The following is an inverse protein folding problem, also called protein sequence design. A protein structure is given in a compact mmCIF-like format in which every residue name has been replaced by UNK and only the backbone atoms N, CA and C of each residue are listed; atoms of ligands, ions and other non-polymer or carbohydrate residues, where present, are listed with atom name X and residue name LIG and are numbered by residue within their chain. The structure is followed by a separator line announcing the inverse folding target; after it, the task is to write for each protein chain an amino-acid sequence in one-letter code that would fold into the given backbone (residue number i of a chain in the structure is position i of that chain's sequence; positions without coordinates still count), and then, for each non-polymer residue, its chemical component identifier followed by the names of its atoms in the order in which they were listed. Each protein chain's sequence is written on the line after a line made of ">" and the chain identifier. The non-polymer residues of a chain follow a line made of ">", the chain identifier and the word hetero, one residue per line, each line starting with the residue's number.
data_IF_316095465681
#
_entry.id   IF_316095465681
#
_cell.length_a   1.000
_cell.length_b   1.000
_cell.length_c   1.000
_cell.angle_alpha   90.00
_cell.angle_beta   90.00
_cell.angle_gamma   90.00
#
_symmetry.space_group_name_H-M   'P 1'
#
loop_
_entity.id
_entity.type
_entity.pdbx_description
1 polymer ?
#
# COMPACT_ATOMS: atom_id res chain seq x y z
N UNK A 1 31.29 4.76 -16.37
CA UNK A 1 29.24 5.42 -16.05
C UNK A 1 28.40 4.82 -14.81
N UNK A 2 29.11 4.30 -13.75
CA UNK A 2 28.85 4.92 -12.62
C UNK A 2 27.23 4.27 -12.41
N UNK A 3 27.92 2.94 -11.43
CA UNK A 3 26.81 2.46 -10.37
C UNK A 3 26.36 3.11 -9.32
N UNK A 4 24.87 3.74 -9.26
CA UNK A 4 24.90 4.65 -7.56
C UNK A 4 24.35 3.37 -6.80
N UNK A 5 25.33 2.82 -6.06
CA UNK A 5 24.98 2.30 -4.54
C UNK A 5 24.71 3.68 -3.65
N UNK A 6 22.95 3.27 -3.59
CA UNK A 6 22.85 4.11 -2.37
C UNK A 6 22.69 2.64 -1.32
N UNK A 7 23.92 2.75 -0.43
CA UNK A 7 23.94 2.28 0.61
C UNK A 7 23.36 3.33 1.97
N UNK A 8 21.61 3.35 1.65
CA UNK A 8 20.87 3.85 2.76
C UNK A 8 21.21 3.57 4.11
N UNK A 9 22.24 3.94 4.96
CA UNK A 9 21.78 3.90 6.32
C UNK A 9 21.16 4.58 7.01
N UNK A 10 20.45 3.28 7.30
CA UNK A 10 18.47 3.44 8.09
C UNK A 10 18.91 4.24 9.31
N UNK A 11 19.21 5.32 9.10
CA UNK A 11 19.05 6.23 10.92
C UNK A 11 18.09 5.37 11.92
N UNK A 12 18.75 5.62 13.04
CA UNK A 12 18.02 5.04 14.07
C UNK A 12 16.25 5.43 13.78
N UNK A 13 15.62 3.66 13.55
CA UNK A 13 14.00 3.98 13.50
C UNK A 13 13.58 4.96 14.80
N UNK A 14 13.15 5.46 15.24
CA UNK A 14 11.75 5.87 16.01
C UNK A 14 10.96 4.85 15.80
N UNK A 15 10.83 4.14 16.94
CA UNK A 15 10.11 3.01 17.06
C UNK A 15 8.38 3.41 17.95
N UNK A 16 7.32 3.19 17.76
CA UNK A 16 5.99 3.77 18.57
C UNK A 16 6.05 1.82 19.16
N UNK A 17 5.26 2.13 20.66
CA UNK A 17 5.09 0.91 21.02
C UNK A 17 3.61 1.15 20.85
N UNK A 18 2.70 -0.65 20.38
CA UNK A 18 1.59 -0.84 19.97
C UNK A 18 1.14 -1.41 21.62
N UNK A 19 0.19 -0.80 22.24
CA UNK A 19 -0.58 -1.47 23.08
C UNK A 19 -1.74 -2.01 22.86
N UNK A 20 -1.87 -3.43 22.96
CA UNK A 20 -3.21 -4.02 22.48
C UNK A 20 -4.16 -4.04 23.69
N UNK A 21 -5.43 -4.17 23.82
CA UNK A 21 -6.40 -4.30 24.81
C UNK A 21 -6.42 -5.71 25.72
N UNK A 22 -5.73 -6.32 25.18
CA UNK A 22 -5.82 -7.78 25.64
C UNK A 22 -4.81 -8.56 26.18
N UNK A 23 -3.34 -7.43 26.55
CA UNK A 23 -2.36 -7.71 27.61
C UNK A 23 -1.34 -8.45 26.30
N UNK A 24 -1.24 -8.44 25.31
CA UNK A 24 -0.42 -8.89 24.49
C UNK A 24 -0.12 -7.42 23.77
N UNK A 25 1.34 -7.28 24.39
CA UNK A 25 2.58 -6.26 23.33
C UNK A 25 2.70 -6.63 22.18
N UNK A 26 2.26 -6.26 21.10
CA UNK A 26 2.97 -6.52 19.45
C UNK A 26 3.34 -5.08 19.53
N UNK A 27 4.47 -5.37 19.34
CA UNK A 27 6.00 -4.40 19.59
C UNK A 27 5.98 -4.22 17.81
N UNK A 28 5.27 -3.12 17.09
CA UNK A 28 4.93 -3.32 15.50
C UNK A 28 5.96 -1.76 15.47
N UNK A 29 7.57 -1.77 15.29
CA UNK A 29 8.46 -0.93 14.31
C UNK A 29 8.18 -0.49 13.12
N UNK A 30 7.36 0.88 13.09
CA UNK A 30 7.09 1.68 11.77
C UNK A 30 7.82 2.70 11.85
N UNK A 31 8.67 3.33 10.94
CA UNK A 31 9.26 4.21 10.25
C UNK A 31 8.60 5.72 10.52
N UNK A 32 9.00 6.47 11.03
CA UNK A 32 8.20 8.14 11.67
C UNK A 32 8.68 8.86 10.03
N UNK A 33 9.63 8.55 10.14
CA UNK A 33 10.04 9.27 9.04
C UNK A 33 10.81 8.38 7.55
N UNK A 34 10.54 8.69 6.15
CA UNK A 34 10.94 8.73 4.97
C UNK A 34 12.03 9.37 4.72
N UNK A 35 13.52 8.82 4.49
CA UNK A 35 14.43 10.22 4.19
C UNK A 35 14.27 10.67 2.68
N UNK A 36 13.68 10.24 2.05
CA UNK A 36 13.78 10.52 0.73
C UNK A 36 12.40 10.71 -0.27
N UNK A 37 11.48 10.85 0.89
CA UNK A 37 10.02 11.48 0.13
C UNK A 37 10.28 12.95 1.18
N UNK A 38 8.91 13.80 0.26
CA UNK A 38 8.54 14.94 0.47
C UNK A 38 7.12 14.96 1.32
N UNK A 39 7.78 15.15 2.79
CA UNK A 39 6.66 15.20 3.66
C UNK A 39 5.59 16.53 3.23
N UNK A 40 4.11 16.06 3.62
CA UNK A 40 3.16 16.57 3.05
C UNK A 40 2.31 16.88 4.05
N UNK A 41 2.20 16.27 4.86
CA UNK A 41 1.76 16.82 6.38
C UNK A 41 2.29 15.83 7.71
N UNK A 42 2.34 16.32 8.35
CA UNK A 42 2.58 15.78 9.58
C UNK A 42 2.40 14.93 10.64
N UNK A 43 0.34 14.94 10.46
CA UNK A 43 -0.20 14.13 11.72
C UNK A 43 -1.64 13.81 10.87
N UNK A 44 -1.96 12.59 10.58
CA UNK A 44 -1.06 11.92 10.52
C UNK A 44 -0.06 11.68 9.22
N UNK A 45 1.53 11.69 8.97
CA UNK A 45 2.10 11.27 8.40
C UNK A 45 1.87 11.27 6.79
N UNK A 46 2.45 12.29 6.06
CA UNK A 46 1.56 11.92 4.22
C UNK A 46 3.16 12.48 3.73
N UNK A 47 3.86 10.97 2.93
CA UNK A 47 4.95 11.41 2.07
C UNK A 47 4.64 11.22 0.31
N UNK A 48 5.24 12.22 -0.27
CA UNK A 48 5.34 11.75 -1.92
C UNK A 48 6.84 11.36 -2.34
N UNK A 49 6.89 10.18 -3.12
CA UNK A 49 7.94 10.05 -3.40
C UNK A 49 7.56 9.93 -5.01
N UNK A 50 8.16 11.22 -5.67
CA UNK A 50 8.36 11.59 -7.38
C UNK A 50 8.96 10.04 -7.50
N UNK A 51 9.05 9.64 -8.99
CA UNK A 51 9.51 8.24 -10.01
C UNK A 51 10.33 7.28 -9.27
N UNK A 52 9.22 6.69 -8.06
CA UNK A 52 9.61 5.54 -7.80
C UNK A 52 9.42 4.17 -8.46
N UNK A 53 8.55 4.56 -9.26
CA UNK A 53 8.09 3.17 -10.14
C UNK A 53 8.59 3.46 -11.67
N UNK A 54 9.15 2.73 -12.55
CA UNK A 54 9.36 2.98 -13.85
C UNK A 54 8.04 2.90 -14.08
N UNK A 55 8.17 3.30 -15.87
CA UNK A 55 7.33 3.13 -16.94
C UNK A 55 6.84 2.14 -16.92
N UNK A 56 7.98 1.27 -17.30
CA UNK A 56 7.82 -0.39 -17.82
C UNK A 56 7.17 -1.64 -16.48
N UNK A 57 7.86 -0.76 -15.14
CA UNK A 57 7.24 -1.53 -14.06
C UNK A 57 5.47 -0.79 -13.96
N UNK A 58 5.44 -0.01 -14.44
CA UNK A 58 3.94 0.34 -14.51
C UNK A 58 2.94 0.10 -15.68
N UNK A 59 3.78 -0.62 -16.67
CA UNK A 59 2.54 -1.22 -17.81
C UNK A 59 2.74 -2.52 -17.66
N UNK A 60 3.77 -3.20 -16.95
CA UNK A 60 3.80 -4.60 -16.74
C UNK A 60 2.97 -5.00 -15.45
N UNK A 61 2.43 -4.05 -14.60
CA UNK A 61 1.61 -4.04 -13.66
C UNK A 61 0.06 -3.79 -14.16
N UNK A 62 -0.39 -3.07 -15.02
CA UNK A 62 -1.89 -2.59 -15.94
C UNK A 62 -1.62 -4.03 -16.86
N UNK A 63 -0.58 -4.45 -17.54
CA UNK A 63 -0.99 -5.61 -18.44
C UNK A 63 -1.43 -6.73 -17.58
N UNK A 64 -0.89 -6.77 -16.50
CA UNK A 64 -1.33 -8.04 -15.35
C UNK A 64 -2.40 -7.75 -15.12
N UNK A 65 -3.15 -6.67 -14.89
CA UNK A 65 -4.62 -6.31 -14.08
C UNK A 65 -5.44 -6.11 -15.41
N UNK A 66 -5.24 -5.94 -16.56
CA UNK A 66 -6.26 -6.06 -17.01
C UNK A 66 -7.55 -6.91 -17.55
N UNK A 67 -7.23 -8.02 -17.84
CA UNK A 67 -8.13 -9.13 -17.85
C UNK A 67 -9.10 -9.80 -16.64
N UNK A 68 -8.37 -9.10 -15.73
CA UNK A 68 -8.77 -9.50 -13.97
C UNK A 68 -9.79 -8.18 -13.46
N UNK A 69 -9.67 -7.42 -13.93
CA UNK A 69 -10.54 -5.86 -13.45
C UNK A 69 -12.25 -6.36 -13.59
N UNK A 70 -12.87 -6.07 -12.21
CA UNK A 70 -14.03 -6.23 -11.99
C UNK A 70 -14.54 -5.46 -11.40
N UNK A 71 -15.54 -4.66 -11.50
CA UNK A 71 -16.72 -3.79 -10.44
C UNK A 71 -16.22 -3.58 -9.51
N UNK A 72 -15.44 -2.71 -8.71
CA UNK A 72 -15.01 -2.40 -7.16
C UNK A 72 -16.26 -2.39 -6.02
N UNK A 73 -15.76 -3.61 -5.39
CA UNK A 73 -16.87 -2.83 -4.04
C UNK A 73 -16.27 -2.69 -2.68
N UNK A 74 -16.59 -2.05 -2.01
CA UNK A 74 -16.48 -1.66 -0.56
C UNK A 74 -16.98 -2.60 0.78
N UNK A 75 -16.51 -2.52 1.97
CA UNK A 75 -16.85 -3.48 3.12
C UNK A 75 -18.01 -3.07 3.48
N UNK A 76 -19.02 -4.12 3.70
CA UNK A 76 -20.63 -4.16 4.21
C UNK A 76 -20.00 -4.78 5.92
N UNK A 77 -20.91 -4.91 6.64
CA UNK A 77 -21.19 -5.65 7.90
C UNK A 77 -20.82 -7.00 7.64
N UNK A 78 -21.77 -7.65 6.46
CA UNK A 78 -21.41 -9.21 6.46
C UNK A 78 -20.87 -9.34 5.31
N UNK A 79 -20.09 -8.65 3.75
CA UNK A 79 -19.77 -8.91 2.71
C UNK A 79 -18.97 -7.65 2.15
N UNK A 80 -18.27 -8.15 0.91
CA UNK A 80 -17.94 -7.02 -0.20
C UNK A 80 -19.70 -6.63 -1.02
N UNK A 81 -19.63 -5.46 -0.86
CA UNK A 81 -21.20 -4.49 -1.98
C UNK A 81 -20.53 -3.83 -2.61
N UNK A 82 -21.40 -3.67 -3.63
CA UNK A 82 -21.27 -2.40 -4.64
C UNK A 82 -21.69 -0.89 -4.04
N UNK A 83 -20.90 -0.05 -4.26
CA UNK A 83 -21.64 1.15 -3.71
C UNK A 83 -21.38 2.35 -5.07
N UNK A 84 -22.23 3.56 -4.71
CA UNK A 84 -22.57 4.42 -5.40
C UNK A 84 -20.95 5.20 -5.12
N UNK A 85 -20.51 5.04 -4.27
CA UNK A 85 -19.21 5.89 -3.56
C UNK A 85 -18.29 5.43 -4.11
N UNK A 86 -18.03 4.23 -4.61
CA UNK A 86 -16.59 3.75 -5.52
C UNK A 86 -17.44 3.60 -6.26
N UNK A 87 -17.12 4.08 -7.92
CA UNK A 87 -17.56 3.60 -9.08
C UNK A 87 -16.24 2.63 -10.19
N UNK A 88 -15.31 2.74 -9.91
CA UNK A 88 -14.20 2.38 -11.19
C UNK A 88 -14.32 0.66 -10.82
N UNK A 89 -12.77 -0.10 -11.37
CA UNK A 89 -12.90 -1.10 -11.09
C UNK A 89 -11.81 -1.81 -10.54
N UNK A 90 -11.51 -2.83 -9.94
CA UNK A 90 -10.34 -3.20 -9.03
C UNK A 90 -10.22 -5.12 -9.34
N UNK A 91 -8.70 -4.96 -9.16
CA UNK A 91 -7.90 -6.69 -9.34
C UNK A 91 -7.33 -7.11 -8.22
N UNK A 92 -7.02 -7.77 -7.87
CA UNK A 92 -5.88 -8.16 -6.75
C UNK A 92 -4.75 -9.35 -7.51
N UNK A 93 -3.85 -8.52 -7.16
CA UNK A 93 -2.69 -9.80 -7.66
C UNK A 93 -1.47 -9.58 -6.13
N UNK A 94 -1.36 -11.12 -6.87
CA UNK A 94 -0.36 -11.69 -5.81
C UNK A 94 0.65 -11.10 -5.68
N UNK A 95 1.48 -11.01 -4.66
CA UNK A 95 2.92 -10.17 -4.89
C UNK A 95 3.95 -11.38 -5.40
N UNK A 96 4.09 -12.47 -5.79
CA UNK A 96 4.48 -13.43 -6.08
C UNK A 96 4.25 -14.12 -7.73
N UNK A 97 3.36 -13.36 -8.08
CA UNK A 97 2.69 -13.59 -9.33
C UNK A 97 3.86 -13.55 -10.66
N UNK A 98 4.15 -12.45 -10.18
CA UNK A 98 6.04 -12.34 -11.18
C UNK A 98 7.41 -11.85 -9.85
N UNK A 99 8.59 -12.50 -10.63
CA UNK A 99 9.54 -11.85 -10.18
C UNK A 99 9.97 -10.02 -9.64
N UNK A 100 8.77 -9.44 -10.83
CA UNK A 100 9.04 -8.08 -10.74
C UNK A 100 8.27 -7.20 -9.81
N UNK A 101 7.33 -8.52 -9.40
CA UNK A 101 6.03 -7.53 -8.45
C UNK A 101 6.40 -8.22 -7.03
N UNK A 102 7.31 -9.20 -6.95
CA UNK A 102 7.83 -9.62 -5.89
C UNK A 102 8.91 -8.46 -5.08
N UNK A 103 9.73 -7.95 -6.24
CA UNK A 103 11.01 -7.05 -6.01
C UNK A 103 10.33 -6.08 -5.68
N UNK A 104 9.04 -5.51 -6.38
CA UNK A 104 8.38 -4.08 -6.16
C UNK A 104 7.66 -4.27 -4.98
N UNK A 105 6.93 -5.23 -4.11
CA UNK A 105 6.89 -5.34 -2.92
C UNK A 105 7.87 -5.66 -1.77
N UNK A 106 9.02 -6.44 -1.94
CA UNK A 106 10.25 -6.26 -1.48
C UNK A 106 10.28 -4.93 -1.00
N UNK A 107 10.64 -3.85 -2.40
CA UNK A 107 10.86 -2.45 -2.13
C UNK A 107 10.19 -1.78 -1.27
N UNK A 108 9.15 -1.62 -1.42
CA UNK A 108 7.81 -1.06 -0.52
C UNK A 108 7.83 -1.50 0.84
N UNK A 109 8.18 -2.59 1.45
CA UNK A 109 7.64 -3.17 2.29
C UNK A 109 9.17 -2.67 3.26
N UNK A 110 10.25 -2.98 2.46
CA UNK A 110 11.65 -2.53 3.09
C UNK A 110 11.72 -0.50 3.33
N UNK A 111 11.09 0.08 2.55
CA UNK A 111 10.89 1.44 2.94
C UNK A 111 10.17 1.90 3.93
N UNK A 112 8.73 0.84 3.96
CA UNK A 112 7.78 1.12 5.24
C UNK A 112 7.87 0.95 6.33
N UNK A 113 9.34 -0.38 6.59
CA UNK A 113 9.72 -1.00 7.68
C UNK A 113 8.91 -1.85 8.33
N UNK A 114 7.61 -2.57 7.26
CA UNK A 114 7.38 -3.38 7.75
C UNK A 114 7.41 -4.94 7.03
N UNK A 115 7.32 -6.18 7.53
CA UNK A 115 7.61 -7.21 6.86
C UNK A 115 6.30 -7.64 5.72
N UNK A 116 6.87 -7.82 4.39
CA UNK A 116 5.95 -8.23 3.48
C UNK A 116 5.17 -9.07 3.81
N UNK A 117 4.85 -10.37 4.54
CA UNK A 117 4.37 -11.01 5.40
C UNK A 117 3.03 -10.32 5.69
N UNK A 118 2.60 -9.15 6.44
CA UNK A 118 1.80 -8.40 7.09
C UNK A 118 1.14 -7.33 5.70
N UNK A 119 2.33 -7.53 4.76
CA UNK A 119 1.34 -6.98 3.10
C UNK A 119 -0.46 -7.37 2.95
N UNK A 120 -0.93 -6.99 2.36
CA UNK A 120 -2.07 -7.06 1.83
C UNK A 120 -1.50 -7.46 0.21
N UNK A 121 -2.36 -8.09 -0.59
CA UNK A 121 -1.94 -8.30 -2.00
C UNK A 121 -1.99 -7.04 -2.69
N UNK A 122 -1.20 -6.86 -3.73
CA UNK A 122 -1.36 -5.73 -4.44
C UNK A 122 -3.43 -5.68 -5.14
N UNK A 123 -3.76 -4.09 -4.97
CA UNK A 123 -4.87 -4.00 -5.30
C UNK A 123 -4.49 -2.86 -6.43
N UNK A 124 -5.12 -3.25 -7.97
CA UNK A 124 -5.16 -2.65 -8.48
C UNK A 124 -6.02 -2.09 -8.87
N UNK A 125 -6.29 -0.55 -9.06
CA UNK A 125 -7.54 0.14 -9.47
C UNK A 125 -7.73 0.94 -10.61
N UNK A 126 -8.62 1.09 -11.49
CA UNK A 126 -8.92 1.63 -12.69
C UNK A 126 -9.70 2.42 -12.88
N UNK A 127 -10.11 3.99 -13.18
CA UNK A 127 -11.12 4.79 -13.39
C UNK A 127 -10.79 5.36 -14.35
N UNK A 128 -12.16 5.17 -15.29
CA UNK A 128 -12.44 6.19 -16.19
C UNK A 128 -12.77 7.68 -15.90
N UNK A 129 -13.22 8.42 -17.13
CA UNK A 129 -13.97 9.46 -16.63
C UNK A 129 -15.48 10.09 -15.59
N UNK A 130 -15.04 10.45 -15.17
CA UNK A 130 -16.10 10.88 -14.15
C UNK A 130 -15.95 9.98 -12.82
N UNK A 131 -15.51 8.45 -13.13
CA UNK A 131 -15.19 7.69 -11.76
C UNK A 131 -14.60 7.77 -10.41
N UNK A 132 -14.88 7.84 -9.45
CA UNK A 132 -14.16 8.43 -8.38
C UNK A 132 -14.47 7.23 -7.23
N UNK A 133 -13.75 7.73 -6.30
CA UNK A 133 -14.05 6.81 -4.85
C UNK A 133 -14.24 7.99 -3.57
N UNK A 134 -15.48 7.67 -3.00
CA UNK A 134 -15.59 8.79 -2.65
C UNK A 134 -14.80 8.23 -0.87
N UNK A 135 -14.77 9.87 -0.40
CA UNK A 135 -13.76 9.39 1.16
C UNK A 135 -14.25 8.87 2.10
N UNK A 136 -13.27 7.78 2.22
CA UNK A 136 -13.28 7.07 3.32
C UNK A 136 -11.69 6.76 3.73
N UNK A 137 -11.84 5.63 4.45
CA UNK A 137 -10.71 5.12 5.58
C UNK A 137 -10.19 3.98 4.98
N UNK A 138 -8.94 3.78 5.13
CA UNK A 138 -8.63 2.41 4.66
C UNK A 138 -8.44 2.12 6.27
N UNK A 139 -7.98 2.41 7.57
CA UNK A 139 -8.42 1.90 8.92
C UNK A 139 -9.41 2.05 8.92
N UNK A 140 -9.76 0.70 9.93
CA UNK A 140 -11.11 0.44 10.27
C UNK A 140 -11.48 1.05 11.78
N UNK A 141 -12.88 0.97 12.46
CA UNK A 141 -13.12 1.56 13.63
C UNK A 141 -13.54 0.45 14.22
N UNK A 142 -12.36 -0.20 15.09
CA UNK A 142 -12.66 -1.63 16.48
C UNK A 142 -13.32 -1.23 17.36
N UNK A 143 -14.24 -0.66 17.07
CA UNK A 143 -16.04 -0.48 18.09
C UNK A 143 -17.41 -1.25 17.30
N UNK A 144 -16.81 -1.26 16.03
CA UNK A 144 -18.03 -1.76 14.98
C UNK A 144 -18.12 -3.28 14.44
N UNK A 145 -18.97 -3.63 14.01
CA UNK A 145 -19.12 -5.13 13.97
C UNK A 145 -17.86 -5.73 12.94
N UNK A 146 -18.42 -4.45 11.67
CA UNK A 146 -17.63 -4.28 10.54
C UNK A 146 -15.67 -3.83 10.97
N UNK A 147 -15.57 -3.33 11.29
CA UNK A 147 -13.98 -3.29 11.62
C UNK A 147 -13.69 -4.13 12.61
N UNK A 148 -14.44 -5.08 13.77
CA UNK A 148 -13.96 -5.84 14.18
C UNK A 148 -13.78 -7.45 13.25
N UNK A 149 -14.67 -7.41 12.44
CA UNK A 149 -15.11 -9.05 11.02
C UNK A 149 -13.79 -8.37 10.40
N UNK A 150 -13.44 -6.73 9.80
CA UNK A 150 -12.30 -6.71 9.13
C UNK A 150 -10.98 -6.42 9.85
N UNK A 151 -10.50 -6.92 10.56
CA UNK A 151 -9.26 -6.90 11.82
C UNK A 151 -9.08 -8.16 12.20
N UNK A 152 -9.99 -9.41 11.76
CA UNK A 152 -10.00 -10.52 12.52
C UNK A 152 -8.84 -10.95 11.79
N UNK A 153 -8.74 -11.14 10.23
CA UNK A 153 -7.12 -11.51 10.18
C UNK A 153 -6.12 -10.27 9.66
N UNK A 154 -5.00 -10.70 10.55
CA UNK A 154 -3.73 -9.18 10.44
C UNK A 154 -4.16 -8.07 11.24
N UNK A 155 -5.25 -8.14 11.51
CA UNK A 155 -5.58 -6.76 12.63
C UNK A 155 -6.05 -4.99 12.02
N UNK A 156 -5.19 -4.02 12.38
CA UNK A 156 -5.32 -2.84 11.82
C UNK A 156 -4.77 -2.81 10.43
N UNK A 157 -4.83 -2.43 8.78
CA UNK A 157 -4.26 -1.34 8.11
C UNK A 157 -3.19 -0.36 8.90
N UNK A 158 -2.04 -0.38 8.90
CA UNK A 158 -1.49 0.81 9.76
C UNK A 158 -1.62 1.73 8.71
N UNK A 159 -0.66 1.42 7.38
CA UNK A 159 0.40 2.08 6.58
C UNK A 159 -0.54 1.80 5.25
N UNK A 160 -0.90 3.15 4.18
CA UNK A 160 -1.35 2.78 3.30
C UNK A 160 -0.22 3.18 1.84
N UNK A 161 0.05 2.58 1.25
CA UNK A 161 1.01 2.51 -0.26
C UNK A 161 0.67 2.94 -1.40
N UNK A 162 0.25 3.86 -2.36
CA UNK A 162 -0.31 3.73 -3.21
C UNK A 162 0.44 4.50 -4.57
N UNK A 163 0.39 3.83 -5.33
CA UNK A 163 1.47 4.43 -6.71
C UNK A 163 0.12 4.22 -7.48
N UNK A 164 0.20 5.91 -8.40
CA UNK A 164 0.21 5.71 -10.12
C UNK A 164 0.95 5.23 -11.06
N UNK A 165 0.03 4.68 -11.45
CA UNK A 165 0.59 3.72 -12.64
C UNK A 165 0.62 4.63 -14.03
N UNK A 166 -0.53 5.69 -14.13
CA UNK A 166 -0.45 6.77 -15.51
C UNK A 166 -0.57 7.86 -15.37
N UNK A 167 -0.18 9.07 -15.96
CA UNK A 167 0.09 9.70 -16.41
C UNK A 167 -1.40 10.19 -16.08
N UNK A 168 -2.56 11.25 -15.40
CA UNK A 168 -3.97 11.52 -15.69
C UNK A 168 -4.05 12.60 -16.46
N UNK A 169 -4.99 12.93 -17.50
CA UNK A 169 -4.75 14.41 -17.80
C UNK A 169 -5.48 15.76 -17.31
N UNK A 170 -6.25 15.20 -16.50
CA UNK A 170 -6.72 16.04 -15.34
C UNK A 170 -8.14 15.33 -14.58
N UNK A 171 -7.72 16.10 -13.15
CA UNK A 171 -8.28 15.08 -12.04
C UNK A 171 -7.52 14.03 -11.58
N UNK A 172 -8.27 13.25 -11.20
CA UNK A 172 -7.94 11.71 -10.40
C UNK A 172 -7.13 11.40 -9.44
N UNK A 173 -6.30 12.80 -8.65
CA UNK A 173 -5.25 12.71 -7.39
C UNK A 173 -5.99 11.56 -6.19
N UNK A 174 -5.43 12.55 -5.44
CA UNK A 174 -5.39 11.56 -3.72
C UNK A 174 -6.02 12.81 -3.06
N UNK A 175 -6.77 12.72 -3.07
CA UNK A 175 -7.10 14.57 -1.58
C UNK A 175 -7.61 13.62 -0.14
N UNK A 176 -7.10 14.18 0.51
CA UNK A 176 -7.33 14.58 2.01
C UNK A 176 -8.26 15.56 2.71
N UNK A 177 -9.57 15.69 2.40
CA UNK A 177 -9.99 16.60 2.41
C UNK A 177 -9.85 17.46 3.82
N UNK A 178 -9.87 16.48 5.11
CA UNK A 178 -9.47 16.92 6.21
C UNK A 178 -8.24 17.77 6.71
N UNK A 179 -7.31 17.71 5.60
CA UNK A 179 -5.90 18.41 5.59
C UNK A 179 -5.74 18.93 4.52
N UNK A 180 -6.78 19.30 3.48
CA UNK A 180 -6.45 20.63 2.66
C UNK A 180 -5.07 19.87 1.95
N UNK A 181 -4.83 18.83 1.81
CA UNK A 181 -3.83 18.08 0.89
C UNK A 181 -4.56 17.44 -0.07
N UNK A 182 -3.55 17.28 -2.17
CA UNK A 182 -4.53 16.72 -2.62
C UNK A 182 -2.97 16.20 -3.45
N UNK A 183 -2.88 14.99 -3.57
CA UNK A 183 -1.68 14.33 -4.68
C UNK A 183 -2.09 14.47 -5.90
N UNK A 184 -1.53 14.64 -6.67
CA UNK A 184 -1.87 14.54 -7.85
C UNK A 184 -1.01 13.61 -8.79
N UNK A 185 -1.78 12.99 -9.78
CA UNK A 185 -1.80 12.09 -10.06
C UNK A 185 -0.61 12.00 -11.03
N UNK A 186 0.44 10.81 -10.87
CA UNK A 186 1.34 11.57 -11.96
C UNK A 186 2.34 10.35 -12.13
N UNK A 187 2.61 9.40 -13.17
CA UNK A 187 2.77 8.30 -13.24
C UNK A 187 4.54 7.93 -13.05
N UNK A 188 4.32 6.76 -11.76
CA UNK A 188 5.78 6.68 -10.90
C UNK A 188 5.76 7.24 -9.61
N UNK A 189 4.91 8.66 -9.22
CA UNK A 189 4.58 8.94 -8.43
C UNK A 189 3.58 7.74 -7.10
N UNK A 190 4.44 7.78 -6.04
CA UNK A 190 3.82 6.89 -4.50
C UNK A 190 3.44 8.48 -3.73
N UNK A 191 2.47 8.21 -3.21
CA UNK A 191 1.71 8.53 -1.97
C UNK A 191 1.82 7.41 -0.78
N UNK A 192 2.56 7.68 0.52
CA UNK A 192 2.51 6.61 2.02
C UNK A 192 1.76 7.92 2.61
N UNK A 193 0.77 6.99 3.51
CA UNK A 193 -0.08 7.73 4.19
C UNK A 193 -0.39 6.38 5.79
N UNK A 194 -0.15 7.14 6.28
CA UNK A 194 -0.37 6.24 7.61
C UNK A 194 -1.69 6.55 8.42
N UNK A 195 -2.46 5.36 8.36
CA UNK A 195 -4.03 5.16 9.10
C UNK A 195 -4.21 5.60 10.36
N UNK A 196 -3.31 5.15 11.11
CA UNK A 196 -3.33 5.63 13.02
C UNK A 196 -2.41 6.58 13.64
N UNK A 197 -3.31 6.71 14.65
CA UNK A 197 -2.25 7.43 15.48
C UNK A 197 -1.01 6.63 15.49
N UNK A 198 0.53 7.82 15.57
CA UNK A 198 1.61 7.23 15.95
C UNK A 198 1.55 6.10 17.01
N UNK A 199 2.09 5.06 16.88
CA UNK A 199 2.12 4.12 17.68
C UNK A 199 0.94 3.55 18.48
N UNK A 200 -0.23 3.27 17.88
CA UNK A 200 -1.50 2.86 18.15
C UNK A 200 -2.09 2.03 16.99
N UNK A 201 -2.76 1.37 17.26
CA UNK A 201 -4.08 0.52 16.25
C UNK A 201 -5.33 1.44 16.25
N UNK A 202 -5.43 2.81 16.89
CA UNK A 202 -6.44 3.81 17.12
C UNK A 202 -6.51 4.58 15.55
N UNK A 203 -7.59 4.06 14.70
CA UNK A 203 -7.66 5.11 13.17
C UNK A 203 -7.23 6.21 13.60
N UNK A 204 -6.46 7.14 12.80
CA UNK A 204 -6.41 8.74 13.01
C UNK A 204 -7.83 9.22 12.16
N UNK A 205 -8.72 9.87 13.05
CA UNK A 205 -9.94 10.98 12.45
C UNK A 205 -9.77 11.06 11.09
N UNK A 206 -8.47 12.06 10.83
CA UNK A 206 -7.66 12.91 9.18
C UNK A 206 -7.18 12.24 8.47
N UNK A 207 -6.90 10.84 8.43
CA UNK A 207 -6.84 9.80 7.58
C UNK A 207 -7.74 9.57 6.55
N UNK A 208 -8.90 10.32 6.64
CA UNK A 208 -10.00 10.32 5.73
C UNK A 208 -9.50 10.92 4.13
N UNK A 209 -9.51 9.75 3.17
CA UNK A 209 -8.89 10.52 2.13
C UNK A 209 -9.61 9.75 0.63
N UNK A 210 -9.83 9.96 -0.80
CA UNK A 210 -10.79 9.61 -1.50
C UNK A 210 -9.96 9.69 -3.27
N UNK A 211 -10.48 8.89 -3.79
CA UNK A 211 -9.28 9.22 -5.50
C UNK A 211 -11.04 10.31 -5.59
N UNK A 212 -10.09 11.50 -6.17
CA UNK A 212 -10.84 12.52 -7.21
C UNK A 212 -11.31 12.30 -8.41
N UNK A 213 -13.01 12.04 -8.71
CA UNK A 213 -12.95 11.96 -9.91
C UNK A 213 -12.24 12.37 -11.09
N UNK A 214 -11.58 11.45 -11.83
CA UNK A 214 -10.67 11.78 -12.87
C UNK A 214 -11.94 12.92 -14.06
N UNK A 215 -11.31 13.74 -14.69
CA UNK A 215 -12.01 15.16 -15.64
C UNK A 215 -11.43 14.56 -16.70
N UNK A 216 -10.49 13.84 -17.37
CA UNK A 216 -10.02 13.80 -18.50
C UNK A 216 -9.07 12.91 -18.61
N UNK A 217 -8.98 11.67 -19.38
CA UNK A 217 -8.20 10.73 -19.65
C UNK A 217 -8.23 9.53 -18.83
N UNK A 218 -7.57 8.74 -17.79
CA UNK A 218 -7.97 7.56 -17.19
C UNK A 218 -7.17 7.54 -16.23
N UNK A 219 -7.45 6.97 -15.26
CA UNK A 219 -6.43 6.73 -13.86
C UNK A 219 -6.07 5.36 -13.35
N UNK A 220 -4.90 4.57 -13.64
CA UNK A 220 -4.57 3.32 -13.16
C UNK A 220 -3.60 3.86 -11.79
N UNK A 221 -3.73 2.94 -11.00
CA UNK A 221 -3.28 3.34 -9.35
C UNK A 221 -3.20 1.42 -9.03
N UNK A 222 -2.00 1.44 -7.68
CA UNK A 222 -2.21 0.38 -7.00
C UNK A 222 -1.80 0.28 -5.54
N UNK A 223 -2.63 0.06 -5.15
CA UNK A 223 -2.41 -0.03 -3.44
C UNK A 223 -1.74 -1.08 -2.90
N UNK A 224 -0.79 -0.87 -2.02
CA UNK A 224 -0.45 -1.98 -1.34
C UNK A 224 -1.07 -1.82 0.65
N UNK A 225 -1.04 -2.04 0.93
CA UNK A 225 -1.62 -2.46 2.62
C UNK A 225 -0.99 -3.33 3.31
N UNK A 226 0.10 -2.23 4.44
CA UNK A 226 0.71 -3.24 5.69
C UNK A 226 0.02 -3.32 6.96
N UNK A 227 0.08 -4.27 7.29
CA UNK A 227 -1.39 -4.88 8.31
C UNK A 227 -0.87 -4.79 9.91
N UNK A 228 -1.34 -4.92 10.85
CA UNK A 228 -0.69 -5.17 11.81
C UNK A 228 -0.12 -6.60 12.32
N UNK A 229 -0.59 -7.68 11.76
CA UNK A 229 0.14 -9.03 12.17
C UNK A 229 -0.35 -9.44 10.51
N UNK A 230 0.70 -10.63 10.40
CA UNK A 230 1.50 -11.21 9.47
C UNK A 230 -0.54 -11.34 8.44
N UNK A 231 -0.79 -11.15 7.27
CA UNK A 231 -2.04 -11.78 6.89
C UNK A 231 -1.76 -12.41 5.63
N UNK A 232 -0.42 -12.80 5.32
CA UNK A 232 -0.13 -13.85 4.05
C UNK A 232 0.56 -14.59 4.65
N UNK A 233 0.83 -16.11 4.36
CA UNK A 233 1.58 -16.99 4.24
C UNK A 233 3.19 -16.53 4.26
N UNK A 234 4.12 -17.07 4.82
CA UNK A 234 5.60 -16.43 4.78
C UNK A 234 5.97 -16.78 2.99
N UNK A 235 6.56 -16.23 2.33
CA UNK A 235 7.19 -16.51 1.25
C UNK A 235 7.97 -18.36 1.46
N UNK A 236 8.06 -19.39 1.09
CA UNK A 236 8.85 -20.24 0.89
C UNK A 236 10.20 -19.88 0.70
N UNK A 237 11.23 -19.98 1.56
CA UNK A 237 12.47 -19.44 1.04
C UNK A 237 12.82 -20.51 -0.09
N UNK A 238 13.09 -20.01 -1.92
CA UNK A 238 13.55 -21.05 -2.42
C UNK A 238 14.60 -22.13 -1.37
N UNK A 239 14.57 -23.82 -1.38
CA UNK A 239 15.96 -23.80 -0.93
C UNK A 239 17.37 -23.43 -1.76
N UNK A 240 18.07 -23.48 -1.18
CA UNK A 240 19.33 -22.91 -1.37
C UNK A 240 20.01 -24.16 -2.55
N UNK A 241 20.33 -23.58 -3.69
CA UNK A 241 20.55 -24.61 -4.58
C UNK A 241 21.35 -25.88 -3.51
N UNK A 242 21.45 -26.77 -3.82
CA UNK A 242 22.72 -28.38 -3.11
C UNK A 242 23.54 -27.89 -3.86
N UNK A 243 24.31 -27.69 -2.98
CA UNK A 243 25.84 -27.77 -3.82
C UNK A 243 26.34 -29.16 -3.94
N UNK A 244 26.35 -29.72 -5.28
CA UNK A 244 26.76 -31.03 -5.93
C UNK A 244 27.89 -30.76 -4.93
N UNK A 245 28.23 -31.49 -4.25
CA UNK A 245 29.80 -32.20 -4.06
C UNK A 245 30.75 -32.78 -5.56
N UNK A 246 31.13 -32.28 -6.26
CA UNK A 246 31.88 -32.46 -7.37
C UNK A 246 32.91 -33.47 -6.33
N UNK A 247 32.74 -35.13 -6.36
CA UNK A 247 33.39 -36.00 -6.15
C UNK A 247 34.70 -36.00 -7.14
N UNK A 248 35.90 -35.36 -6.17
CA UNK A 248 37.13 -36.03 -7.12
C UNK A 248 37.17 -37.40 -7.84
N UNK A 249 37.07 -37.93 -8.34
CA UNK A 249 37.76 -38.64 -9.24
C UNK A 249 39.04 -38.69 -9.28
N UNK A 250 39.87 -39.59 -8.62
CA UNK A 250 41.28 -39.46 -8.80
C UNK A 250 41.22 -41.05 -9.91
#
# INVERSE_FOLDING_TARGET
>A
MSAFLFAHQLKQVKVAEIHTRKGGSLMIQIPLEYDSGLKVNDTPPIYIFEDFLSQEDAEMIIKAAESKMKRATVSSDKAGVESTGRTGQNCWLPHNQTPQLLDLAQRISELVGIELVQAESFQVIHYDETQQYAAHFDGWDGNTDRGMRCMQKGGQRLITCLIYLNDVEAGGGTGFPKLDVEVKAKQGRMVIFHNCYEGTNKRHPDSLHGGLPVVKGEKWAVNLWFREKPYQQQPVKPDAPVRQQLSKVF
#
